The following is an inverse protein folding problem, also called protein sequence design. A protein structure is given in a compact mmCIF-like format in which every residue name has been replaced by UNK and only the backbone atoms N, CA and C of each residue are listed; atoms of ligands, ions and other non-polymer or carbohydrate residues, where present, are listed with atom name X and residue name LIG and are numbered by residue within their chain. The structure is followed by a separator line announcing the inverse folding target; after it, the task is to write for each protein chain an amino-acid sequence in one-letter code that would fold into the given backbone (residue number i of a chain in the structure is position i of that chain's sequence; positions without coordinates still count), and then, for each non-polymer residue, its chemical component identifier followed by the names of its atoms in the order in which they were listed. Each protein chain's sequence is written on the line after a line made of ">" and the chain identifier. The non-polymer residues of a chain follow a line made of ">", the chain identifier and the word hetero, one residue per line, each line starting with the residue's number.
data_IF_451781551457
#
_entry.id   IF_451781551457
#
_cell.length_a   1.000
_cell.length_b   1.000
_cell.length_c   1.000
_cell.angle_alpha   90.00
_cell.angle_beta   90.00
_cell.angle_gamma   90.00
#
_symmetry.space_group_name_H-M   'P 1'
#
loop_
_entity.id
_entity.type
_entity.pdbx_description
1 polymer ?
#
# COMPACT_ATOMS: atom_id res chain seq x y z
N UNK A 1 56.50 -2.56 -22.61
CA UNK A 1 55.95 -0.99 -23.18
C UNK A 1 54.47 -1.11 -23.45
N UNK A 2 54.35 -0.65 -22.56
CA UNK A 2 52.80 -0.01 -22.43
C UNK A 2 52.36 0.59 -21.42
N UNK A 3 52.55 1.89 -21.80
CA UNK A 3 52.12 2.99 -21.13
C UNK A 3 50.55 3.34 -20.66
N UNK A 4 50.26 2.91 -19.28
CA UNK A 4 49.13 2.91 -18.91
C UNK A 4 48.74 4.67 -18.37
N UNK A 5 47.87 4.90 -18.43
CA UNK A 5 47.60 6.46 -17.64
C UNK A 5 47.52 6.67 -16.12
N UNK A 6 48.15 7.19 -15.83
CA UNK A 6 48.44 7.51 -14.28
C UNK A 6 46.85 7.86 -13.67
N UNK A 7 45.71 8.29 -14.71
CA UNK A 7 44.49 8.52 -13.80
C UNK A 7 43.62 7.52 -13.91
N UNK A 8 43.04 7.02 -12.97
CA UNK A 8 42.09 7.51 -11.54
C UNK A 8 41.93 6.64 -10.64
N UNK A 9 42.92 6.77 -9.89
CA UNK A 9 42.98 6.43 -8.05
C UNK A 9 41.86 7.65 -7.52
N UNK A 10 40.69 7.38 -7.47
CA UNK A 10 39.91 8.13 -6.62
C UNK A 10 38.44 7.47 -6.54
N UNK A 11 38.42 6.33 -6.33
CA UNK A 11 37.53 6.13 -4.58
C UNK A 11 35.95 7.15 -4.53
N UNK A 12 35.04 6.21 -4.71
CA UNK A 12 34.02 6.77 -4.33
C UNK A 12 32.42 6.20 -5.49
N UNK A 13 31.80 5.13 -4.83
CA UNK A 13 30.52 4.56 -5.30
C UNK A 13 30.51 3.39 -5.07
N UNK A 14 30.48 2.95 -3.83
CA UNK A 14 29.79 1.51 -3.38
C UNK A 14 28.02 1.75 -4.00
N UNK A 15 28.18 1.41 -5.33
CA UNK A 15 26.61 1.13 -6.00
C UNK A 15 27.21 -0.41 -6.67
N UNK A 16 26.26 -1.24 -6.05
CA UNK A 16 26.10 -3.01 -6.60
C UNK A 16 25.66 -2.44 -7.97
N UNK A 17 26.85 -2.56 -8.97
CA UNK A 17 27.24 -2.12 -10.27
C UNK A 17 27.08 -4.05 -10.53
N UNK A 18 25.65 -4.23 -11.38
CA UNK A 18 25.39 -5.43 -12.36
C UNK A 18 26.58 -5.76 -12.91
N UNK A 19 26.83 -6.96 -12.96
CA UNK A 19 28.10 -7.66 -13.53
C UNK A 19 27.54 -7.43 -15.61
N UNK A 20 28.74 -7.33 -16.33
CA UNK A 20 29.03 -7.30 -17.76
C UNK A 20 27.77 -6.67 -18.52
N UNK A 21 27.46 -5.33 -18.40
CA UNK A 21 26.97 -5.24 -19.57
C UNK A 21 26.00 -4.09 -19.36
N UNK A 22 25.46 -3.64 -18.21
CA UNK A 22 25.01 -2.76 -17.68
C UNK A 22 23.47 -2.75 -18.18
N UNK A 23 22.33 -3.65 -18.66
CA UNK A 23 21.43 -3.85 -18.71
C UNK A 23 20.08 -3.47 -17.97
N UNK A 24 19.77 -2.37 -17.84
CA UNK A 24 18.83 -2.23 -16.77
C UNK A 24 17.48 -2.52 -17.41
N UNK A 25 17.13 -3.82 -16.46
CA UNK A 25 16.05 -4.58 -16.78
C UNK A 25 15.00 -4.55 -16.42
N UNK A 26 13.73 -4.33 -17.75
CA UNK A 26 12.25 -4.00 -17.79
C UNK A 26 11.73 -3.76 -16.43
N UNK A 27 11.98 -4.63 -15.42
CA UNK A 27 11.60 -3.67 -13.90
C UNK A 27 12.14 -3.06 -13.24
N UNK A 28 13.80 -2.52 -13.46
CA UNK A 28 14.16 -1.23 -13.48
C UNK A 28 13.93 -0.21 -13.93
N UNK A 29 13.20 -0.50 -15.00
CA UNK A 29 13.13 0.63 -15.82
C UNK A 29 11.14 0.71 -15.44
N UNK A 30 10.38 -0.18 -15.19
CA UNK A 30 9.11 0.35 -14.67
C UNK A 30 9.74 1.19 -13.51
N UNK A 31 10.46 0.52 -12.25
CA UNK A 31 10.42 0.77 -10.83
C UNK A 31 11.04 2.60 -10.97
N UNK A 32 11.98 2.78 -11.88
CA UNK A 32 12.40 4.34 -12.22
C UNK A 32 11.01 4.92 -12.44
N UNK A 33 10.27 4.89 -13.54
CA UNK A 33 9.76 5.59 -14.07
C UNK A 33 8.11 5.71 -13.34
N UNK A 34 7.87 4.45 -12.37
CA UNK A 34 6.57 5.10 -11.44
C UNK A 34 7.47 4.72 -10.05
N UNK A 35 7.76 6.12 -9.53
CA UNK A 35 8.29 6.13 -8.16
C UNK A 35 7.06 6.15 -7.46
N UNK A 36 7.73 4.79 -6.38
CA UNK A 36 6.57 4.18 -5.66
C UNK A 36 6.60 5.61 -4.81
N UNK A 37 5.30 6.09 -5.06
CA UNK A 37 5.23 6.94 -3.40
C UNK A 37 4.72 6.49 -2.28
N UNK A 38 5.08 6.81 -1.00
CA UNK A 38 5.21 6.02 -0.18
C UNK A 38 3.89 5.70 0.15
N UNK A 39 3.47 4.62 0.49
CA UNK A 39 1.97 4.36 0.77
C UNK A 39 1.33 4.72 2.00
N UNK A 40 0.96 5.84 2.32
CA UNK A 40 0.22 6.38 3.82
C UNK A 40 0.69 5.18 4.39
N UNK A 41 1.39 5.04 5.11
CA UNK A 41 1.12 3.72 6.55
C UNK A 41 0.25 4.41 7.50
N UNK A 42 -0.36 2.61 7.47
CA UNK A 42 -2.27 2.42 7.87
C UNK A 42 -2.05 3.44 9.39
N UNK A 43 -2.52 4.72 9.14
CA UNK A 43 -3.01 5.26 10.80
C UNK A 43 -3.19 4.25 11.45
N UNK A 44 -2.52 4.05 12.70
CA UNK A 44 -3.21 2.83 13.97
C UNK A 44 -4.70 3.02 13.67
N UNK A 45 -5.54 1.95 13.84
CA UNK A 45 -7.04 2.09 13.27
C UNK A 45 -7.18 2.86 14.78
N UNK A 46 -7.73 3.86 14.74
CA UNK A 46 -8.49 4.81 16.09
C UNK A 46 -9.31 3.22 17.26
N UNK A 47 -8.50 3.14 17.90
CA UNK A 47 -8.87 2.61 19.44
C UNK A 47 -9.99 2.19 19.26
N UNK A 48 -10.88 0.84 18.83
CA UNK A 48 -12.47 0.69 18.64
C UNK A 48 -13.17 1.81 19.74
N UNK A 49 -14.17 2.56 18.94
CA UNK A 49 -15.14 3.26 19.64
C UNK A 49 -15.69 2.41 20.06
N UNK A 50 -16.33 2.41 21.54
CA UNK A 50 -17.32 1.21 22.09
C UNK A 50 -17.98 0.70 21.08
N UNK A 51 -18.09 -0.67 21.01
CA UNK A 51 -18.54 -1.35 20.01
C UNK A 51 -19.89 -0.82 19.81
N UNK A 52 -20.17 0.16 18.72
CA UNK A 52 -21.60 0.47 18.68
C UNK A 52 -22.43 -0.63 18.44
N UNK A 53 -23.49 -0.59 18.46
CA UNK A 53 -24.32 -2.04 18.48
C UNK A 53 -24.79 -2.33 17.57
N UNK A 54 -24.60 -3.15 16.55
CA UNK A 54 -25.02 -2.96 15.20
C UNK A 54 -26.20 -2.71 14.89
N UNK A 55 -26.96 -3.52 16.00
CA UNK A 55 -28.58 -3.50 15.67
C UNK A 55 -29.07 -2.23 15.82
N UNK A 56 -28.49 -1.23 16.47
CA UNK A 56 -28.69 -0.01 16.53
C UNK A 56 -28.59 0.77 15.34
N UNK A 57 -27.02 0.60 14.93
CA UNK A 57 -26.89 1.30 13.72
C UNK A 57 -27.54 1.08 12.98
N UNK A 58 -27.95 -0.73 12.72
CA UNK A 58 -29.17 -0.94 11.29
C UNK A 58 -30.21 -0.50 11.47
N UNK A 59 -30.71 0.09 12.57
CA UNK A 59 -32.07 0.23 13.21
C UNK A 59 -32.18 2.10 12.68
N UNK A 60 -31.28 2.65 12.96
CA UNK A 60 -30.54 3.80 12.32
C UNK A 60 -31.04 4.13 10.73
N UNK A 61 -30.23 3.09 9.95
CA UNK A 61 -30.23 2.77 8.75
C UNK A 61 -31.81 2.82 7.82
N UNK A 62 -32.37 2.47 8.66
CA UNK A 62 -33.92 1.70 8.57
C UNK A 62 -34.98 3.13 8.51
N UNK A 63 -34.84 3.85 9.52
CA UNK A 63 -35.43 5.11 10.07
C UNK A 63 -35.38 6.04 9.18
N UNK A 64 -33.79 6.43 8.68
CA UNK A 64 -33.12 7.32 7.52
C UNK A 64 -33.73 7.12 6.12
N UNK A 65 -34.50 5.55 6.05
CA UNK A 65 -34.77 5.10 4.73
C UNK A 65 -33.82 4.83 3.65
N UNK A 66 -32.64 4.64 4.32
CA UNK A 66 -31.32 4.01 3.55
C UNK A 66 -30.76 2.61 3.42
N UNK A 67 -31.74 2.34 4.19
CA UNK A 67 -32.17 0.56 3.88
C UNK A 67 -33.71 0.26 3.60
N UNK A 68 -34.29 -0.63 3.34
CA UNK A 68 -35.62 -0.98 3.31
C UNK A 68 -35.80 -1.89 4.44
N UNK A 69 -36.96 -2.51 4.98
CA UNK A 69 -37.22 -3.44 5.41
C UNK A 69 -37.00 -4.89 5.43
N UNK A 70 -36.91 -5.19 4.01
CA UNK A 70 -36.17 -6.41 3.43
C UNK A 70 -34.59 -6.19 3.85
N UNK A 71 -34.23 -5.22 3.53
CA UNK A 71 -32.84 -5.47 3.80
C UNK A 71 -32.28 -5.72 5.41
N UNK A 72 -33.23 -5.01 5.92
CA UNK A 72 -32.65 -4.64 7.02
C UNK A 72 -32.72 -5.94 8.19
N UNK A 73 -33.74 -7.33 7.43
CA UNK A 73 -33.62 -8.31 8.32
C UNK A 73 -32.83 -9.43 7.86
N UNK A 74 -32.15 -9.16 6.73
CA UNK A 74 -31.27 -9.87 6.27
C UNK A 74 -30.50 -9.56 6.79
N UNK A 75 -29.83 -8.53 7.16
CA UNK A 75 -28.96 -7.82 7.81
C UNK A 75 -28.35 -8.32 9.15
N UNK A 76 -29.84 -8.27 9.75
CA UNK A 76 -29.94 -8.47 11.42
C UNK A 76 -29.71 -10.19 11.52
N UNK A 77 -30.32 -10.92 10.67
CA UNK A 77 -30.11 -12.96 10.48
C UNK A 77 -28.56 -12.69 10.33
N UNK A 78 -27.62 -12.45 9.62
CA UNK A 78 -26.42 -12.36 9.66
C UNK A 78 -25.43 -11.87 11.12
N UNK A 79 -26.22 -11.19 11.64
CA UNK A 79 -25.12 -10.25 12.96
C UNK A 79 -25.46 -11.37 13.63
N UNK A 80 -26.69 -11.57 14.18
CA UNK A 80 -27.41 -12.82 14.88
C UNK A 80 -26.45 -14.73 15.17
N UNK A 81 -25.57 -14.22 13.98
CA UNK A 81 -24.72 -15.91 13.70
C UNK A 81 -23.48 -15.58 13.52
#
# INVERSE_FOLDING_TARGET
>A
MLLVPKQLRRSGMTGNVPYYGGRFTPEQAYAASHPSRPRPRPAAAPAAAPEADPLLALQQLLDTGVITAEEYQDLRARVDR
#
